data_IF_472693255848
#
_entry.id   IF_472693255848
#
_cell.length_a   1.000
_cell.length_b   1.000
_cell.length_c   1.000
_cell.angle_alpha   90.00
_cell.angle_beta   90.00
_cell.angle_gamma   90.00
#
_symmetry.space_group_name_H-M   'P 1'
#
loop_
_entity.id
_entity.type
_entity.pdbx_description
1 polymer ?
#
# COMPACT_ATOMS: atom_id res chain seq x y z
N UNK A 1 -1.00 -3.49 13.11
CA UNK A 1 -2.52 -3.70 12.81
C UNK A 1 -3.17 -2.58 14.38
N UNK A 2 -2.62 -2.70 15.62
CA UNK A 2 -3.11 -1.77 16.73
C UNK A 2 -3.25 -0.65 16.47
N UNK A 3 -2.65 0.12 16.34
CA UNK A 3 -2.96 1.58 15.35
C UNK A 3 -3.96 1.57 14.85
N UNK A 4 -4.17 0.80 13.39
CA UNK A 4 -5.02 1.06 12.78
C UNK A 4 -6.87 1.08 13.64
N UNK A 5 -6.49 0.26 13.91
CA UNK A 5 -8.19 -0.43 14.50
C UNK A 5 -8.47 0.60 15.41
N UNK A 6 -7.20 0.93 16.35
CA UNK A 6 -7.66 2.24 17.10
C UNK A 6 -8.03 3.70 17.17
N UNK A 7 -6.89 3.81 15.94
CA UNK A 7 -7.26 5.35 15.40
C UNK A 7 -7.66 5.34 14.24
N UNK A 8 -7.83 4.74 12.97
CA UNK A 8 -8.16 5.04 11.95
C UNK A 8 -10.22 5.08 12.01
N UNK A 9 -10.46 5.95 11.57
CA UNK A 9 -11.89 6.27 10.92
C UNK A 9 -12.67 4.73 11.10
N UNK A 10 -13.83 4.55 11.72
CA UNK A 10 -14.07 2.87 11.07
C UNK A 10 -14.78 2.93 9.46
N UNK A 11 -14.70 3.44 8.49
CA UNK A 11 -15.27 3.68 7.25
C UNK A 11 -13.90 3.64 6.18
N UNK A 12 -12.61 3.45 7.31
CA UNK A 12 -11.22 3.40 6.00
C UNK A 12 -11.35 2.13 5.12
N UNK A 13 -10.90 2.40 4.16
CA UNK A 13 -10.12 1.36 3.54
C UNK A 13 -9.01 1.09 3.24
N UNK A 14 -7.98 0.15 3.68
CA UNK A 14 -6.85 0.19 3.67
C UNK A 14 -6.08 -0.82 2.47
N UNK A 15 -5.49 -0.30 1.97
CA UNK A 15 -4.42 -0.86 0.85
C UNK A 15 -3.25 -1.53 1.98
N UNK A 16 -3.08 -3.02 1.70
CA UNK A 16 -1.49 -3.62 2.58
C UNK A 16 -1.08 -3.97 1.46
N UNK A 17 0.63 -3.40 1.61
CA UNK A 17 1.57 -3.57 0.23
C UNK A 17 2.40 -4.55 0.67
N UNK A 18 2.92 -5.31 -0.04
CA UNK A 18 4.12 -5.57 -1.09
C UNK A 18 4.34 -7.13 -0.13
N UNK A 19 2.41 -7.54 -0.16
CA UNK A 19 2.70 -9.29 -0.35
C UNK A 19 2.23 -9.36 1.30
N UNK A 20 1.98 -8.53 2.34
CA UNK A 20 1.43 -8.83 3.70
C UNK A 20 0.56 -9.95 3.85
N UNK A 21 0.33 -10.16 4.61
CA UNK A 21 -1.27 -11.54 4.78
C UNK A 21 -1.43 -11.04 6.38
N UNK A 22 -0.83 -10.67 6.91
CA UNK A 22 -1.71 -10.49 8.49
C UNK A 22 -2.63 -9.67 8.78
N UNK A 23 -3.43 -9.65 7.59
CA UNK A 23 -4.68 -8.86 7.37
C UNK A 23 -5.40 -9.35 8.45
N UNK A 24 -6.19 -10.50 8.62
CA UNK A 24 -6.61 -11.59 9.29
C UNK A 24 -7.25 -10.81 10.84
N UNK A 25 -6.20 -9.61 11.32
CA UNK A 25 -6.16 -9.14 12.50
C UNK A 25 -7.01 -7.27 12.35
N UNK A 26 -7.04 -6.84 11.37
CA UNK A 26 -7.41 -5.94 10.60
C UNK A 26 -8.93 -5.58 10.92
N UNK A 27 -9.55 -4.46 11.41
CA UNK A 27 -10.99 -4.10 12.01
C UNK A 27 -11.35 -3.54 11.01
N UNK A 28 -10.91 -2.66 10.15
CA UNK A 28 -11.19 -1.66 8.86
C UNK A 28 -11.65 -2.88 7.84
N UNK A 29 -11.49 -2.22 6.59
CA UNK A 29 -12.15 -2.71 5.35
C UNK A 29 -10.62 -2.77 4.97
N UNK A 30 -9.92 -3.70 4.45
CA UNK A 30 -8.73 -3.74 3.81
C UNK A 30 -9.10 -4.81 2.63
N UNK A 31 -7.71 -4.68 1.80
CA UNK A 31 -7.11 -5.28 0.57
C UNK A 31 -6.01 -5.44 0.76
N UNK A 32 -5.86 -6.81 0.31
CA UNK A 32 -4.20 -7.60 0.62
C UNK A 32 -4.25 -8.45 -0.26
N UNK A 33 -3.20 -8.26 -1.00
CA UNK A 33 -2.37 -9.27 -2.27
C UNK A 33 -2.22 -10.56 -1.41
N UNK A 34 -1.82 -11.75 -2.30
CA UNK A 34 -1.50 -12.78 -2.37
C UNK A 34 0.13 -12.95 -2.95
N UNK A 35 1.00 -13.14 -1.63
CA UNK A 35 2.41 -13.01 -2.03
C UNK A 35 3.39 -13.40 -3.13
N UNK A 36 2.70 -14.88 -4.25
CA UNK A 36 3.02 -15.43 -4.94
C UNK A 36 2.12 -15.59 -6.69
N UNK A 37 1.36 -13.58 -6.12
CA UNK A 37 0.26 -13.65 -7.44
C UNK A 37 0.91 -12.01 -7.70
N UNK A 38 0.59 -11.48 -8.52
CA UNK A 38 1.01 -9.89 -9.29
C UNK A 38 -0.14 -9.31 -8.29
N UNK A 39 0.32 -8.32 -7.08
CA UNK A 39 -0.51 -7.52 -6.50
C UNK A 39 -0.69 -6.05 -7.49
N UNK A 40 -2.47 -6.15 -7.41
CA UNK A 40 -3.07 -4.85 -8.31
C UNK A 40 -2.40 -3.40 -8.51
N UNK A 41 -1.75 -3.18 -7.07
CA UNK A 41 -0.95 -2.22 -6.66
C UNK A 41 0.49 -2.35 -7.35
N UNK A 42 0.83 -3.59 -7.58
CA UNK A 42 2.31 -3.28 -7.97
C UNK A 42 2.09 -3.12 -9.61
N UNK A 43 1.13 -3.90 -10.20
CA UNK A 43 0.80 -3.88 -11.36
C UNK A 43 0.41 -2.50 -11.84
N UNK A 44 -0.34 -1.41 -11.09
CA UNK A 44 -1.00 -0.35 -11.29
C UNK A 44 0.23 0.78 -11.42
N UNK A 45 0.96 0.63 -10.58
CA UNK A 45 2.45 1.32 -10.25
C UNK A 45 3.12 1.10 -11.42
N UNK A 46 3.51 -0.38 -11.93
CA UNK A 46 4.20 -0.69 -13.34
C UNK A 46 3.94 -0.06 -14.83
N UNK A 47 2.37 -0.52 -14.53
CA UNK A 47 1.67 -0.10 -16.07
C UNK A 47 1.30 1.18 -15.96
N UNK A 48 1.32 2.46 -15.21
CA UNK A 48 0.59 3.66 -15.10
C UNK A 48 1.62 4.54 -15.85
N UNK A 49 0.83 5.11 -16.89
CA UNK A 49 1.57 5.88 -18.21
C UNK A 49 1.95 7.47 -17.67
N UNK A 50 2.38 7.59 -15.92
CA UNK A 50 2.30 9.07 -15.96
C UNK A 50 1.29 8.92 -14.17
N UNK A 51 2.12 10.11 -13.58
CA UNK A 51 1.95 10.55 -12.12
C UNK A 51 0.81 10.47 -11.32
N UNK A 52 -0.19 10.95 -11.54
CA UNK A 52 -1.49 11.12 -10.80
C UNK A 52 -2.26 9.76 -10.65
N UNK A 53 -2.10 8.81 -12.08
CA UNK A 53 -3.10 7.95 -12.33
C UNK A 53 -2.93 7.16 -10.78
N UNK A 54 -2.30 6.63 -10.36
CA UNK A 54 -2.15 5.46 -9.23
C UNK A 54 -3.02 5.99 -8.46
N UNK A 55 -2.60 7.62 -7.58
CA UNK A 55 -3.65 7.96 -7.12
C UNK A 55 -4.93 8.28 -7.13
N UNK A 56 -5.02 8.09 -8.35
CA UNK A 56 -6.49 8.94 -8.76
C UNK A 56 -7.42 7.28 -8.78
N UNK A 57 -6.80 6.66 -9.56
CA UNK A 57 -7.26 4.79 -9.29
C UNK A 57 -7.45 4.55 -7.89
N UNK A 58 -6.93 4.97 -6.66
CA UNK A 58 -6.48 4.28 -5.49
C UNK A 58 -8.26 5.20 -5.05
N UNK A 59 -8.07 6.57 -5.36
CA UNK A 59 -9.36 7.00 -5.00
C UNK A 59 -10.53 6.65 -5.44
N UNK A 60 -10.77 6.64 -6.36
CA UNK A 60 -11.75 5.90 -7.33
C UNK A 60 -12.20 4.47 -6.74
N UNK A 61 -11.33 3.59 -6.31
CA UNK A 61 -11.56 2.59 -5.48
C UNK A 61 -11.64 3.01 -4.01
N UNK A 62 -12.20 3.94 -3.50
CA UNK A 62 -12.72 4.25 -2.10
C UNK A 62 -11.43 3.74 -1.01
N UNK A 63 -9.71 3.69 -1.74
CA UNK A 63 -9.01 3.71 -0.71
C UNK A 63 -8.31 5.14 -0.26
N UNK A 64 -8.03 4.88 1.27
CA UNK A 64 -8.14 5.76 2.08
C UNK A 64 -6.58 5.62 2.80
N UNK A 65 -6.46 4.69 3.28
CA UNK A 65 -5.17 4.41 3.70
C UNK A 65 -3.99 3.30 3.08
N UNK A 66 -2.85 3.40 3.09
CA UNK A 66 -2.26 2.16 3.00
C UNK A 66 -1.05 1.81 4.37
N UNK A 67 -0.86 0.37 4.13
CA UNK A 67 -0.15 0.08 5.14
C UNK A 67 1.26 -0.82 4.67
N UNK A 68 2.23 -0.54 5.02
CA UNK A 68 3.73 -0.98 4.45
C UNK A 68 4.38 -1.37 5.68
N UNK A 69 4.66 -2.81 5.73
CA UNK A 69 5.61 -3.09 6.79
C UNK A 69 7.09 -3.79 5.58
N UNK A 70 8.06 -3.20 5.60
CA UNK A 70 8.95 -3.04 4.56
C UNK A 70 9.86 -4.43 4.95
N UNK A 71 10.03 -4.81 6.20
CA UNK A 71 10.57 -6.71 6.39
C UNK A 71 10.05 -7.09 5.70
N UNK A 72 8.64 -7.26 5.32
CA UNK A 72 8.12 -8.13 5.11
C UNK A 72 8.15 -8.20 3.05
N UNK A 73 7.78 -6.51 2.78
CA UNK A 73 8.48 -6.66 1.90
C UNK A 73 9.68 -7.24 0.83
N UNK A 74 10.67 -6.83 1.51
CA UNK A 74 11.95 -7.38 1.93
C UNK A 74 12.53 -9.04 1.74
N UNK A 75 11.48 -9.58 2.59
CA UNK A 75 11.11 -10.49 2.76
C UNK A 75 10.76 -11.57 1.25
N UNK A 76 9.99 -11.20 0.92
CA UNK A 76 9.26 -11.25 -0.13
C UNK A 76 9.84 -10.92 -1.26
N UNK A 77 11.08 -10.19 -1.44
CA UNK A 77 11.73 -9.26 -2.61
C UNK A 77 12.21 -10.49 -3.30
N UNK A 78 11.91 -9.87 -5.06
CA UNK A 78 11.33 -10.93 -6.44
C UNK A 78 10.53 -11.78 -6.35
N UNK A 79 9.41 -11.68 -5.34
CA UNK A 79 7.88 -11.97 -5.56
C UNK A 79 7.41 -11.18 -6.29
N UNK A 80 6.17 -11.93 -6.97
CA UNK A 80 5.52 -10.94 -8.46
C UNK A 80 4.40 -9.86 -7.17
N UNK A 81 4.17 -9.98 -6.31
CA UNK A 81 3.17 -9.19 -5.23
C UNK A 81 4.43 -8.19 -5.51
N UNK A 82 5.49 -7.84 -4.87
CA UNK A 82 6.46 -7.08 -4.41
C UNK A 82 7.67 -6.34 -5.49
N UNK A 83 7.24 -6.77 -6.92
CA UNK A 83 8.32 -6.30 -8.09
C UNK A 83 7.97 -5.39 -8.62
N UNK A 84 8.79 -3.96 -8.40
CA UNK A 84 8.61 -2.53 -8.96
C UNK A 84 9.20 -2.62 -10.05
N UNK A 85 9.40 -2.35 -11.43
CA UNK A 85 10.21 -2.14 -12.45
C UNK A 85 10.68 -0.61 -12.27
N UNK A 86 11.45 0.14 -13.15
CA UNK A 86 11.80 1.50 -13.06
C UNK A 86 10.68 2.38 -13.34
N UNK A 87 9.81 2.20 -13.87
CA UNK A 87 8.60 3.01 -13.63
C UNK A 87 7.73 3.25 -12.49
N UNK A 88 7.57 1.58 -12.15
CA UNK A 88 6.92 1.62 -10.72
C UNK A 88 7.67 1.76 -9.32
N UNK A 89 9.26 2.18 -9.69
CA UNK A 89 9.66 2.67 -8.38
C UNK A 89 9.50 4.11 -7.94
N UNK A 90 9.05 4.99 -9.86
CA UNK A 90 9.26 6.35 -9.80
C UNK A 90 8.05 6.50 -9.22
N UNK A 91 7.15 5.86 -9.58
CA UNK A 91 5.26 5.93 -9.39
C UNK A 91 5.15 5.31 -7.82
N UNK A 92 5.68 4.81 -7.18
CA UNK A 92 5.60 4.64 -5.92
C UNK A 92 6.03 5.76 -4.97
N UNK A 93 7.57 6.15 -5.52
CA UNK A 93 7.97 7.50 -4.64
C UNK A 93 7.39 8.31 -4.86
N UNK A 94 6.78 8.57 -5.76
CA UNK A 94 6.23 10.11 -5.97
C UNK A 94 4.42 9.84 -5.24
N UNK A 95 3.61 9.06 -5.58
CA UNK A 95 2.76 8.43 -4.78
C UNK A 95 3.07 8.77 -3.02
N UNK A 96 3.88 7.88 -2.54
CA UNK A 96 4.14 8.46 -1.21
C UNK A 96 4.39 9.58 -1.20
N UNK A 97 5.71 10.97 -1.58
CA UNK A 97 5.80 11.96 -1.11
C UNK A 97 4.67 13.05 -1.64
N UNK A 98 4.17 13.03 -2.80
CA UNK A 98 3.18 14.02 -2.74
C UNK A 98 1.92 13.78 -2.35
N UNK A 99 1.36 12.49 -2.18
CA UNK A 99 -0.24 12.29 -2.01
C UNK A 99 -0.51 11.51 -1.15
N UNK A 100 0.14 11.06 -0.16
CA UNK A 100 -0.07 10.86 0.94
C UNK A 100 0.87 11.63 2.60
N UNK A 101 0.07 10.83 3.06
CA UNK A 101 1.22 11.84 4.54
C UNK A 101 1.11 10.49 5.64
N UNK A 102 1.82 10.83 6.12
CA UNK A 102 2.49 9.69 7.00
C UNK A 102 1.71 9.72 8.00
N UNK A 103 1.14 9.22 9.15
CA UNK A 103 0.18 9.31 10.59
C UNK A 103 0.73 8.16 11.25
N UNK A 104 1.36 7.04 10.97
CA UNK A 104 2.22 6.48 11.84
C UNK A 104 3.48 5.82 11.10
N UNK A 105 4.73 5.62 11.81
CA UNK A 105 5.75 5.61 11.78
C UNK A 105 6.63 4.44 13.35
N UNK A 106 6.91 3.19 13.06
CA UNK A 106 7.16 2.30 14.42
C UNK A 106 8.70 1.42 13.80
N UNK A 107 9.90 2.02 13.82
CA UNK A 107 10.97 1.04 13.23
C UNK A 107 10.40 1.04 11.38
N UNK A 108 10.57 -0.21 10.50
CA UNK A 108 10.27 -0.13 9.16
C UNK A 108 8.75 -0.45 9.24
N UNK A 109 8.25 0.01 10.06
CA UNK A 109 6.31 -0.15 9.87
C UNK A 109 5.90 1.29 9.57
N UNK A 110 4.56 1.47 8.29
CA UNK A 110 4.47 2.83 7.98
C UNK A 110 2.65 2.55 7.90
N UNK A 111 2.19 3.49 8.62
CA UNK A 111 0.53 4.06 8.20
C UNK A 111 0.66 4.95 7.17
N UNK A 112 -0.06 5.28 5.80
CA UNK A 112 0.29 6.40 5.17
C UNK A 112 -1.51 6.74 5.04
N UNK A 113 -2.22 7.99 5.48
CA UNK A 113 -3.12 8.59 4.47
C UNK A 113 -2.96 9.17 3.36
N UNK A 114 -4.17 8.87 2.25
CA UNK A 114 -4.20 9.85 1.02
C UNK A 114 -5.04 10.84 1.28
N UNK A 115 -4.40 11.56 0.58
CA UNK A 115 -4.87 13.33 0.62
C UNK A 115 -5.55 13.24 -0.21
#
# INVERSE_FOLDING_TARGET
VKFMNNTLPQNSKILFLGGEQRGYYCKRNYSIAHPFAPSFFTELLNTSPGHYKPYGVLKQQGYTHLFLNLPEVNRLQGGPASTLNENGKKNSTRLIKEFTKTIYAKGDIFVFELK
#
